data_IF_187680104918
#
_entry.id   IF_187680104918
#
_cell.length_a   1.000
_cell.length_b   1.000
_cell.length_c   1.000
_cell.angle_alpha   90.00
_cell.angle_beta   90.00
_cell.angle_gamma   90.00
#
_symmetry.space_group_name_H-M   'P 1'
#
loop_
_entity.id
_entity.type
_entity.pdbx_description
1 polymer ?
#
# COMPACT_ATOMS: atom_id res chain seq x y z
N UNK A 1 2.78 -10.13 -11.42
CA UNK A 1 1.95 -8.62 -12.09
C UNK A 1 1.38 -8.00 -10.76
N UNK A 2 1.08 -6.81 -11.11
CA UNK A 2 0.39 -6.32 -9.74
C UNK A 2 -1.06 -6.75 -9.52
N UNK A 3 -1.01 -6.68 -7.63
CA UNK A 3 -2.15 -6.90 -7.23
C UNK A 3 -3.23 -6.11 -6.68
N UNK A 4 -4.34 -6.53 -6.17
CA UNK A 4 -4.87 -5.32 -5.64
C UNK A 4 -4.17 -4.85 -4.30
N UNK A 5 -3.45 -5.07 -3.99
CA UNK A 5 -2.56 -4.74 -2.69
C UNK A 5 -1.83 -3.44 -3.56
N UNK A 6 -1.03 -3.61 -4.22
CA UNK A 6 -0.60 -2.83 -4.96
C UNK A 6 -0.45 -1.63 -5.90
N UNK A 7 -2.19 -1.95 -6.34
CA UNK A 7 -2.76 -0.37 -6.59
C UNK A 7 -3.70 0.28 -5.85
N UNK A 8 -4.17 -0.57 -4.63
CA UNK A 8 -4.06 0.34 -3.01
C UNK A 8 -2.71 1.47 -2.77
N UNK A 9 -1.82 0.60 -2.35
CA UNK A 9 -0.80 1.57 -2.60
C UNK A 9 -0.32 2.54 -3.39
N UNK A 10 -0.41 2.13 -4.67
CA UNK A 10 -0.32 3.41 -6.05
C UNK A 10 -1.49 4.03 -5.52
N UNK A 11 -2.05 4.26 -4.88
CA UNK A 11 -4.03 5.16 -4.57
C UNK A 11 -3.58 5.77 -3.29
N UNK A 12 -3.19 4.83 -2.67
CA UNK A 12 -3.09 5.53 -0.72
C UNK A 12 -4.28 5.93 0.01
N UNK A 13 -5.26 5.19 -0.36
CA UNK A 13 -6.60 5.04 -0.21
C UNK A 13 -7.08 3.66 0.82
N UNK A 14 -6.52 2.34 1.04
CA UNK A 14 -6.77 1.34 1.18
C UNK A 14 -7.26 1.87 3.16
N UNK A 15 -8.39 1.50 3.42
CA UNK A 15 -8.78 1.29 4.53
C UNK A 15 -7.95 0.20 5.27
N UNK A 16 -8.06 0.04 6.53
CA UNK A 16 -6.92 -1.23 7.40
C UNK A 16 -7.67 -2.48 7.06
N UNK A 17 -9.23 -2.35 7.38
CA UNK A 17 -10.32 -3.44 7.17
C UNK A 17 -10.05 -3.90 5.75
N UNK A 18 -10.02 -3.41 5.14
CA UNK A 18 -9.82 -3.56 3.04
C UNK A 18 -8.35 -4.78 3.12
N UNK A 19 -7.58 -3.95 3.63
CA UNK A 19 -5.66 -4.74 3.33
C UNK A 19 -6.02 -5.63 4.32
N UNK A 20 -6.97 -6.01 5.31
CA UNK A 20 -6.87 -7.13 5.97
C UNK A 20 -7.64 -8.42 5.67
N UNK A 21 -8.72 -8.17 4.89
CA UNK A 21 -9.94 -8.70 4.22
C UNK A 21 -8.85 -9.29 2.86
N UNK A 22 -8.24 -8.45 1.99
CA UNK A 22 -7.04 -8.53 1.10
C UNK A 22 -5.91 -9.99 1.57
N UNK A 23 -5.39 -9.80 2.34
CA UNK A 23 -4.28 -10.34 3.04
C UNK A 23 -4.95 -11.81 3.15
N UNK A 24 -6.50 -11.84 4.57
CA UNK A 24 -6.40 -12.61 5.71
C UNK A 24 -7.40 -13.67 4.68
N UNK A 25 -8.67 -13.11 3.36
CA UNK A 25 -9.78 -13.67 3.26
C UNK A 25 -9.57 -14.25 1.83
N UNK A 26 -8.26 -13.32 1.23
CA UNK A 26 -7.88 -13.27 0.07
C UNK A 26 -6.71 -14.01 -0.44
N UNK A 27 -6.00 -14.06 0.81
CA UNK A 27 -4.61 -14.89 1.00
C UNK A 27 -4.09 -13.89 -0.11
N UNK A 28 -3.68 -12.86 -0.03
CA UNK A 28 -2.66 -11.91 -1.45
C UNK A 28 -1.69 -11.74 0.10
N UNK A 29 -0.44 -11.89 -0.63
CA UNK A 29 1.04 -11.46 0.05
C UNK A 29 1.43 -10.20 0.01
N UNK A 30 1.66 -9.47 1.03
CA UNK A 30 2.17 -8.21 0.74
C UNK A 30 3.83 -7.80 0.73
N UNK A 31 4.50 -9.34 0.40
CA UNK A 31 5.38 -9.39 0.00
C UNK A 31 5.79 -9.76 -1.67
N UNK A 32 4.77 -9.95 -2.23
CA UNK A 32 4.29 -10.45 -3.60
C UNK A 32 5.01 -9.16 -4.54
N UNK A 33 6.13 -9.68 -5.13
CA UNK A 33 6.85 -8.61 -6.19
C UNK A 33 5.93 -8.59 -7.63
N UNK A 34 5.43 -7.05 -7.78
CA UNK A 34 5.35 -6.92 -9.25
C UNK A 34 6.16 -7.41 -10.51
N UNK A 35 5.77 -7.33 -12.05
CA UNK A 35 6.92 -7.54 -12.72
C UNK A 35 8.13 -6.01 -12.55
N UNK A 36 7.88 -5.13 -12.06
CA UNK A 36 8.94 -4.41 -11.87
C UNK A 36 9.77 -4.76 -10.81
N UNK A 37 10.20 -5.94 -10.13
CA UNK A 37 10.35 -6.48 -8.47
C UNK A 37 9.89 -5.34 -7.34
N UNK A 38 8.98 -4.81 -7.76
CA UNK A 38 8.33 -3.97 -6.35
C UNK A 38 7.09 -4.85 -5.87
N UNK A 39 6.78 -4.56 -4.41
CA UNK A 39 5.83 -4.41 -3.46
C UNK A 39 4.81 -3.44 -3.25
N UNK A 40 3.73 -3.93 -2.59
CA UNK A 40 2.91 -2.83 -2.31
C UNK A 40 3.58 -1.82 -1.49
N UNK A 41 4.23 -1.95 -0.33
CA UNK A 41 5.37 -1.28 0.38
C UNK A 41 6.10 -0.30 -0.46
N UNK A 42 6.71 -0.93 -1.34
CA UNK A 42 7.77 0.35 -2.45
C UNK A 42 6.72 1.69 -2.89
N UNK A 43 5.73 1.17 -3.52
CA UNK A 43 4.91 2.08 -4.07
C UNK A 43 4.18 3.22 -3.33
N UNK A 44 3.49 2.54 -1.83
CA UNK A 44 3.08 3.51 -1.07
C UNK A 44 3.96 4.34 -0.53
N UNK A 45 5.87 3.84 -0.26
CA UNK A 45 6.79 4.62 0.07
C UNK A 45 6.96 5.60 -1.31
N UNK A 46 7.28 5.41 -2.04
CA UNK A 46 7.45 6.04 -3.55
C UNK A 46 6.25 7.26 -3.43
N UNK A 47 5.26 6.75 -3.89
CA UNK A 47 4.24 7.70 -3.86
C UNK A 47 3.96 8.69 -2.53
N UNK A 48 4.38 8.45 -1.56
CA UNK A 48 4.29 9.39 0.06
C UNK A 48 5.78 10.42 0.00
N UNK A 49 6.78 10.39 -0.73
CA UNK A 49 8.03 10.74 -1.15
C UNK A 49 7.97 11.73 -2.59
N UNK A 50 6.55 11.28 -3.37
CA UNK A 50 6.46 12.61 -4.51
C UNK A 50 6.21 13.96 -4.16
N UNK A 51 6.16 14.72 -4.88
CA UNK A 51 6.26 15.96 -4.68
C UNK A 51 4.09 15.94 -5.42
N UNK A 52 3.35 16.71 -4.29
CA UNK A 52 2.02 16.48 -4.30
C UNK A 52 1.61 17.94 -4.81
N UNK A 53 0.60 18.09 -5.37
CA UNK A 53 -0.17 19.32 -5.26
C UNK A 53 -0.54 20.05 -4.19
N UNK A 54 -0.23 21.19 -3.75
CA UNK A 54 -0.40 21.82 -1.65
C UNK A 54 -2.01 21.50 -1.43
N UNK A 55 -2.82 22.00 -2.43
CA UNK A 55 -4.24 21.23 -2.19
C UNK A 55 -4.26 20.13 -2.28
N UNK A 56 -3.85 18.61 -2.10
CA UNK A 56 -4.21 17.50 -2.08
C UNK A 56 -5.29 17.43 -0.82
N UNK A 57 -6.92 16.88 -1.01
CA UNK A 57 -7.31 16.51 0.60
C UNK A 57 -7.09 15.76 0.86
N UNK A 58 -6.01 14.84 1.31
CA UNK A 58 -5.37 14.15 1.80
C UNK A 58 -3.66 13.49 1.59
N UNK A 59 -2.96 14.39 1.96
CA UNK A 59 -1.28 14.37 1.92
C UNK A 59 -0.81 12.73 2.18
N UNK A 60 -1.13 13.06 3.75
CA UNK A 60 -0.85 11.89 4.89
C UNK A 60 -1.13 10.55 4.23
N UNK A 61 -1.93 10.40 3.34
CA UNK A 61 -2.57 8.90 2.35
C UNK A 61 -1.65 8.03 2.42
N UNK A 62 -0.79 8.37 1.39
CA UNK A 62 0.14 7.25 1.39
C UNK A 62 1.22 7.09 2.88
N UNK A 63 1.49 7.92 3.37
CA UNK A 63 2.31 7.76 4.60
C UNK A 63 1.27 6.60 5.64
N UNK A 64 -0.20 7.10 5.35
CA UNK A 64 -1.19 5.77 6.64
C UNK A 64 -0.86 4.57 5.91
N UNK A 65 -0.97 4.45 4.53
CA UNK A 65 -1.19 3.37 3.58
C UNK A 65 0.37 2.76 4.17
N UNK A 66 1.78 3.01 4.56
CA UNK A 66 3.24 3.09 4.52
C UNK A 66 2.94 2.06 5.78
N UNK A 67 2.43 2.77 6.80
CA UNK A 67 1.92 2.26 8.39
C UNK A 67 1.51 1.19 8.42
N UNK A 68 0.31 1.08 7.70
CA UNK A 68 -0.37 -0.28 7.95
C UNK A 68 -0.03 -1.54 6.85
N UNK A 69 0.77 -1.37 6.58
CA UNK A 69 1.27 -2.24 5.08
C UNK A 69 2.85 -2.90 5.88
N UNK A 70 3.39 -2.24 6.72
CA UNK A 70 4.55 -2.56 7.83
C UNK A 70 3.92 -3.30 8.95
N UNK A 71 3.15 -3.06 9.56
CA UNK A 71 2.44 -3.27 10.04
C UNK A 71 2.06 -4.51 10.41
N UNK A 72 1.48 -5.16 8.76
CA UNK A 72 1.08 -6.40 8.08
C UNK A 72 2.18 -7.23 8.07
N UNK A 73 3.03 -6.51 7.59
CA UNK A 73 4.33 -7.39 7.49
C UNK A 73 5.41 -7.69 8.58
N UNK A 74 5.03 -7.24 9.76
CA UNK A 74 5.40 -7.57 11.57
C UNK A 74 4.25 -8.75 12.04
N UNK A 75 3.22 -8.80 11.47
CA UNK A 75 2.21 -9.74 11.88
C UNK A 75 2.24 -10.93 11.18
N UNK A 76 3.10 -11.30 10.10
CA UNK A 76 3.38 -12.50 9.47
C UNK A 76 5.11 -12.98 9.98
#
# INVERSE_FOLDING_TARGET
>A
GRTALHYSAIKGNPTENILRFLCDEIRLSVELRDAHGKTPLDYAVEMGQKDHHPNLFDPDRWTRTEKLLRGLQEEL
#
